data_IF_496066847193
#
_entry.id   IF_496066847193
#
_cell.length_a   1.000
_cell.length_b   1.000
_cell.length_c   1.000
_cell.angle_alpha   90.00
_cell.angle_beta   90.00
_cell.angle_gamma   90.00
#
_symmetry.space_group_name_H-M   'P 1'
#
loop_
_entity.id
_entity.type
_entity.pdbx_description
1 polymer ?
#
# COMPACT_ATOMS: atom_id res chain seq x y z
N UNK A 1 3.19 17.13 3.20
CA UNK A 1 3.06 16.21 3.43
C UNK A 1 3.43 15.40 2.06
N UNK A 2 2.21 15.46 0.83
CA UNK A 2 2.78 15.10 -0.48
C UNK A 2 3.48 15.76 -1.61
N UNK A 3 3.24 16.58 -1.13
CA UNK A 3 4.50 17.89 -1.99
C UNK A 3 5.70 18.18 -1.65
N UNK A 4 5.83 17.48 -0.03
CA UNK A 4 7.15 17.66 0.07
C UNK A 4 8.13 16.07 -0.37
N UNK A 5 7.53 14.84 -0.43
CA UNK A 5 7.65 13.92 -0.54
C UNK A 5 8.10 13.74 -2.36
N UNK A 6 7.10 14.10 -3.04
CA UNK A 6 7.29 14.71 -4.36
C UNK A 6 8.40 15.28 -4.95
N UNK A 7 8.92 16.33 -4.37
CA UNK A 7 10.18 17.66 -3.70
C UNK A 7 11.05 16.65 -3.67
N UNK A 8 11.37 16.29 -2.61
CA UNK A 8 12.44 15.22 -2.80
C UNK A 8 12.65 14.31 -3.82
N UNK A 9 11.84 13.58 -3.51
CA UNK A 9 12.06 12.41 -4.96
C UNK A 9 12.32 13.03 -6.59
N UNK A 10 11.87 14.53 -6.47
CA UNK A 10 12.44 15.04 -7.81
C UNK A 10 13.76 14.99 -7.77
N UNK A 11 13.83 15.72 -6.70
CA UNK A 11 15.36 16.00 -6.44
C UNK A 11 16.38 14.90 -6.31
N UNK A 12 16.38 13.61 -6.22
CA UNK A 12 17.08 12.17 -6.47
C UNK A 12 16.57 11.31 -7.51
N UNK A 13 16.37 12.62 -8.83
CA UNK A 13 16.34 11.99 -10.31
C UNK A 13 14.74 10.87 -10.30
N UNK A 14 13.46 10.87 -9.31
CA UNK A 14 12.58 10.63 -9.51
C UNK A 14 11.72 11.04 -10.23
N UNK A 15 10.51 10.96 -10.92
CA UNK A 15 9.24 11.70 -12.02
C UNK A 15 7.90 10.80 -11.39
N UNK A 16 7.28 12.41 -10.87
CA UNK A 16 6.23 11.86 -10.68
C UNK A 16 4.91 11.31 -11.92
N UNK A 17 4.07 10.65 -11.56
CA UNK A 17 3.39 10.48 -12.26
C UNK A 17 1.66 10.80 -12.37
N UNK A 18 1.25 10.34 -11.16
CA UNK A 18 0.13 10.37 -10.67
C UNK A 18 -0.08 10.29 -8.85
N UNK A 19 -1.33 10.34 -8.29
CA UNK A 19 -1.76 10.74 -6.92
C UNK A 19 -2.84 9.96 -6.84
N UNK A 20 -3.18 8.89 -6.44
CA UNK A 20 -4.22 7.62 -5.64
C UNK A 20 -4.51 8.50 -4.75
N UNK A 21 -6.32 8.64 -4.28
CA UNK A 21 -6.83 8.98 -2.61
C UNK A 21 -6.74 7.63 -2.92
N UNK A 22 -7.05 7.32 -1.16
CA UNK A 22 -7.31 5.76 -0.72
C UNK A 22 -8.55 6.58 0.55
N UNK A 23 -9.65 6.52 0.22
CA UNK A 23 -10.71 6.97 1.29
C UNK A 23 -11.19 5.69 1.99
N UNK A 24 -10.75 5.75 3.10
CA UNK A 24 -10.57 4.58 4.56
C UNK A 24 -12.02 4.15 4.78
N UNK A 25 -12.67 5.29 4.75
CA UNK A 25 -14.69 5.29 5.44
C UNK A 25 -14.55 5.31 6.56
N UNK A 26 -13.67 5.46 7.31
CA UNK A 26 -13.88 5.94 8.63
C UNK A 26 -13.06 7.40 9.81
N UNK A 27 -14.62 8.17 9.20
CA UNK A 27 -14.20 9.63 10.03
C UNK A 27 -14.47 9.30 11.65
N UNK A 28 -13.77 9.82 12.10
CA UNK A 28 -14.04 10.05 13.39
C UNK A 28 -14.64 11.66 13.18
N UNK A 29 -15.62 12.11 13.66
CA UNK A 29 -16.59 13.36 13.49
C UNK A 29 -16.58 13.92 14.55
N UNK A 30 -15.86 13.70 15.52
CA UNK A 30 -15.59 14.64 16.91
C UNK A 30 -15.04 15.20 17.26
N UNK A 31 -13.75 15.32 16.78
CA UNK A 31 -12.69 16.28 17.61
C UNK A 31 -11.87 17.37 16.58
N UNK A 32 -12.60 17.35 15.25
CA UNK A 32 -11.84 18.91 14.58
C UNK A 32 -12.57 19.18 13.98
N UNK A 33 -13.28 20.66 14.59
CA UNK A 33 -14.02 21.79 14.16
C UNK A 33 -13.54 23.35 13.99
N UNK A 34 -11.97 23.13 14.22
CA UNK A 34 -11.33 24.25 14.05
C UNK A 34 -12.24 26.01 14.60
N UNK A 35 -12.54 27.20 14.01
CA UNK A 35 -13.38 27.82 14.39
C UNK A 35 -14.40 27.32 14.18
N UNK A 36 -15.68 26.76 14.87
CA UNK A 36 -16.94 26.49 14.55
C UNK A 36 -18.20 27.51 13.85
N UNK A 37 -18.67 27.16 12.87
CA UNK A 37 -19.41 28.04 11.90
C UNK A 37 -18.92 29.37 11.71
N UNK A 38 -17.39 29.50 11.57
CA UNK A 38 -16.30 31.00 11.03
C UNK A 38 -15.54 30.19 10.13
N UNK A 39 -15.67 31.48 9.32
CA UNK A 39 -14.43 31.19 7.79
C UNK A 39 -13.15 31.78 8.45
N UNK A 40 -13.12 32.16 10.05
CA UNK A 40 -11.64 32.52 10.75
C UNK A 40 -11.01 31.23 10.16
N UNK A 41 -11.05 30.24 10.95
CA UNK A 41 -10.26 29.15 10.69
C UNK A 41 -10.94 27.40 10.69
N UNK A 42 -12.22 27.03 9.49
CA UNK A 42 -12.49 26.05 9.75
C UNK A 42 -11.60 24.91 9.80
N UNK A 43 -11.69 23.14 10.31
CA UNK A 43 -10.64 22.80 9.81
C UNK A 43 -11.69 21.83 9.07
N UNK A 44 -10.91 20.99 7.89
CA UNK A 44 -11.54 20.30 6.69
C UNK A 44 -10.88 18.92 7.04
N UNK A 45 -11.95 17.83 7.67
CA UNK A 45 -11.57 16.29 8.03
C UNK A 45 -11.96 15.72 6.57
N UNK A 46 -10.94 15.72 5.71
CA UNK A 46 -10.35 14.25 4.34
C UNK A 46 -9.95 12.98 5.42
N UNK A 47 -10.90 11.98 5.53
CA UNK A 47 -10.68 10.69 5.73
C UNK A 47 -10.26 9.78 4.93
N UNK A 48 -9.02 10.28 4.04
CA UNK A 48 -8.41 9.91 2.83
C UNK A 48 -6.68 9.98 3.04
N UNK A 49 -5.94 9.34 2.32
CA UNK A 49 -4.20 8.63 2.71
C UNK A 49 -4.51 8.77 0.90
N UNK A 50 -2.92 9.57 1.01
CA UNK A 50 -2.78 9.34 -0.47
C UNK A 50 -1.59 8.62 -1.18
N UNK A 51 -1.55 8.30 -1.92
CA UNK A 51 -0.58 6.84 -2.56
C UNK A 51 -0.13 7.38 -3.89
N UNK A 52 1.08 8.34 -3.67
CA UNK A 52 2.38 9.08 -5.05
C UNK A 52 2.58 7.93 -5.92
N UNK A 53 2.53 8.21 -7.11
CA UNK A 53 2.92 7.08 -7.99
C UNK A 53 4.17 8.21 -8.73
N UNK A 54 5.57 7.15 -8.51
CA UNK A 54 7.15 7.63 -8.89
C UNK A 54 6.99 6.66 -9.66
N UNK A 55 8.02 6.80 -10.98
CA UNK A 55 8.96 6.40 -11.80
C UNK A 55 10.34 6.83 -11.85
N UNK A 56 11.35 6.22 -12.10
CA UNK A 56 12.65 6.18 -12.53
C UNK A 56 12.98 6.07 -13.83
N UNK A 57 13.66 6.94 -14.67
CA UNK A 57 13.63 6.52 -16.52
C UNK A 57 12.54 6.84 -17.16
N UNK A 58 12.06 5.42 -17.35
CA UNK A 58 10.71 5.77 -18.08
C UNK A 58 9.24 5.55 -17.54
N UNK A 59 8.78 5.71 -17.45
CA UNK A 59 6.95 5.27 -17.30
C UNK A 59 7.06 3.97 -17.59
N UNK A 60 7.07 3.51 -19.35
CA UNK A 60 6.82 2.58 -19.58
C UNK A 60 7.74 1.50 -18.96
N UNK A 61 7.69 -0.07 -18.73
CA UNK A 61 8.42 -1.17 -17.91
C UNK A 61 9.27 -1.34 -19.13
N UNK A 62 10.76 -1.75 -19.31
CA UNK A 62 11.44 -2.10 -20.38
C UNK A 62 11.70 -4.00 -20.99
N UNK A 63 11.15 -4.33 -19.77
CA UNK A 63 11.47 -5.91 -20.01
C UNK A 63 10.18 -6.03 -20.10
N UNK A 64 10.22 -7.21 -20.56
CA UNK A 64 8.65 -7.97 -20.54
C UNK A 64 8.67 -9.19 -19.42
N UNK A 65 6.75 -9.26 -19.12
CA UNK A 65 6.55 -9.87 -18.00
C UNK A 65 5.39 -10.38 -18.60
N UNK A 66 5.04 -11.27 -17.12
CA UNK A 66 3.34 -11.75 -17.73
C UNK A 66 2.43 -10.77 -16.62
N UNK A 67 1.25 -10.03 -16.47
CA UNK A 67 0.05 -9.32 -16.10
C UNK A 67 -0.46 -10.36 -15.67
N UNK A 68 -1.61 -10.45 -14.12
CA UNK A 68 -2.18 -11.18 -14.17
C UNK A 68 -3.41 -10.31 -13.72
N UNK A 69 -3.53 -9.06 -13.83
CA UNK A 69 -4.73 -8.05 -13.22
C UNK A 69 -5.69 -8.11 -14.10
N UNK A 70 -7.26 -8.62 -13.60
CA UNK A 70 -8.56 -8.62 -14.51
C UNK A 70 -8.74 -7.35 -15.13
N UNK A 71 -9.87 -7.30 -16.41
CA UNK A 71 -10.05 -6.38 -17.12
C UNK A 71 -11.23 -5.23 -15.91
N UNK A 72 -11.65 -6.27 -14.94
CA UNK A 72 -12.50 -5.33 -14.29
C UNK A 72 -11.66 -4.49 -13.27
N UNK A 73 -10.69 -5.62 -12.53
CA UNK A 73 -9.32 -5.11 -11.65
C UNK A 73 -8.64 -3.95 -12.23
N UNK A 74 -8.82 -3.28 -13.36
CA UNK A 74 -7.96 -2.92 -14.28
C UNK A 74 -8.81 -1.33 -14.04
N UNK A 75 -9.98 -1.63 -14.21
CA UNK A 75 -11.12 -0.65 -14.79
C UNK A 75 -11.06 -0.07 -13.63
N UNK A 76 -11.04 -1.05 -12.55
CA UNK A 76 -11.80 -0.54 -11.29
C UNK A 76 -10.63 0.44 -10.46
N UNK A 77 -9.38 -0.20 -10.48
CA UNK A 77 -7.71 0.60 -9.92
C UNK A 77 -6.78 1.60 -10.63
N UNK A 78 -7.57 1.82 -11.88
CA UNK A 78 -6.88 2.70 -12.55
C UNK A 78 -7.71 4.15 -12.33
N UNK A 79 -8.72 4.15 -12.27
CA UNK A 79 -9.43 4.89 -11.20
C UNK A 79 -9.09 5.53 -9.74
N UNK A 80 -8.61 6.91 -9.92
CA UNK A 80 -7.34 7.13 -8.82
C UNK A 80 -7.89 7.02 -7.69
N UNK A 81 -9.41 7.01 -7.41
CA UNK A 81 -9.92 6.86 -5.96
C UNK A 81 -10.54 5.77 -5.84
N UNK A 82 -9.91 5.35 -4.62
CA UNK A 82 -10.21 3.70 -4.18
C UNK A 82 -10.52 3.88 -2.87
N UNK A 83 -11.82 3.18 -2.68
CA UNK A 83 -12.86 3.43 -1.35
C UNK A 83 -12.45 1.80 -0.89
N UNK A 84 -11.99 1.43 0.03
CA UNK A 84 -11.81 0.40 0.94
C UNK A 84 -11.84 0.58 2.56
N UNK A 85 -11.96 -0.06 3.67
CA UNK A 85 -12.16 0.26 5.12
C UNK A 85 -10.55 -0.61 5.42
N UNK A 86 -10.23 0.04 6.57
CA UNK A 86 -8.34 0.58 7.04
C UNK A 86 -8.55 -0.55 7.66
N UNK A 87 -7.06 -1.52 7.98
CA UNK A 87 -7.14 -2.56 9.01
C UNK A 87 -7.45 -2.20 10.63
N UNK A 88 -8.32 -3.28 11.40
CA UNK A 88 -7.67 -3.10 12.81
C UNK A 88 -6.56 -3.00 13.35
N UNK A 89 -6.35 -2.52 13.94
CA UNK A 89 -4.73 -2.24 14.84
C UNK A 89 -4.84 -3.04 15.87
N UNK A 90 -6.52 -3.39 16.43
CA UNK A 90 -6.39 -4.64 17.81
C UNK A 90 -5.95 -5.70 17.47
N UNK A 91 -6.58 -6.28 16.07
CA UNK A 91 -6.45 -7.63 14.85
C UNK A 91 -4.83 -7.74 14.70
N UNK A 92 -4.38 -6.92 14.59
CA UNK A 92 -2.91 -7.16 13.81
C UNK A 92 -1.39 -7.28 15.31
N UNK A 93 -1.85 -6.05 16.43
CA UNK A 93 -0.96 -5.93 17.33
C UNK A 93 -0.08 -4.84 16.55
N UNK A 94 0.02 -4.33 15.52
CA UNK A 94 0.58 -2.70 15.10
C UNK A 94 -0.11 -1.58 14.97
N UNK A 95 0.45 -0.70 15.36
CA UNK A 95 -0.09 0.59 15.67
C UNK A 95 -0.98 1.17 14.40
N UNK A 96 -0.59 1.00 13.41
CA UNK A 96 -0.11 1.44 11.67
C UNK A 96 -0.70 0.29 10.48
N UNK A 97 -1.71 -0.71 10.54
CA UNK A 97 -1.48 -1.68 9.50
C UNK A 97 -2.10 -0.88 8.62
N UNK A 98 -2.20 -0.89 6.96
CA UNK A 98 -2.68 -1.20 5.52
C UNK A 98 -3.24 -2.26 5.32
N UNK A 99 -4.50 -2.15 5.26
CA UNK A 99 -5.06 -3.22 5.02
C UNK A 99 -4.63 -4.00 3.64
N UNK A 100 -4.66 -5.24 3.03
CA UNK A 100 -4.46 -6.10 2.24
C UNK A 100 -4.62 -5.70 0.93
N UNK A 101 -5.70 -5.04 0.69
CA UNK A 101 -6.17 -4.49 -0.46
C UNK A 101 -5.36 -3.37 -1.36
N UNK A 102 -4.54 -2.61 -0.24
CA UNK A 102 -4.04 -1.71 -0.82
C UNK A 102 -2.78 -2.27 -1.52
N UNK A 103 -1.89 -2.74 -0.79
CA UNK A 103 -0.95 -3.01 -1.74
C UNK A 103 -0.98 -4.41 -2.76
N UNK A 104 -1.92 -5.07 -3.04
CA UNK A 104 -2.14 -6.06 -3.65
C UNK A 104 -2.65 -4.95 -4.87
N UNK A 105 -3.12 -4.12 -4.65
CA UNK A 105 -3.76 -3.37 -5.79
C UNK A 105 -2.38 -2.95 -6.31
N UNK A 106 -1.49 -1.80 -6.22
CA UNK A 106 -0.38 -1.49 -6.00
C UNK A 106 0.35 -2.47 -6.90
N UNK A 107 0.81 -3.87 -6.52
CA UNK A 107 1.42 -4.77 -6.69
C UNK A 107 0.94 -5.35 -8.59
N UNK A 108 -0.27 -5.90 -8.29
CA UNK A 108 -0.59 -6.35 -9.67
C UNK A 108 -0.52 -4.81 -10.66
N UNK A 109 -0.79 -3.89 -10.58
CA UNK A 109 -1.00 -2.55 -11.65
C UNK A 109 0.63 -2.40 -11.47
N UNK A 110 1.43 -2.38 -10.96
CA UNK A 110 2.52 -1.59 -11.17
C UNK A 110 4.05 -2.53 -11.47
N UNK A 111 3.47 -3.57 -11.30
CA UNK A 111 4.73 -4.95 -11.12
C UNK A 111 3.83 -6.27 -12.23
N UNK A 112 5.09 -7.11 -13.08
CA UNK A 112 4.74 -8.47 -13.69
C UNK A 112 4.65 -9.14 -12.30
N UNK A 113 4.47 -10.76 -12.96
CA UNK A 113 4.54 -11.65 -12.18
C UNK A 113 6.26 -12.13 -12.37
N UNK A 114 6.19 -12.38 -10.80
CA UNK A 114 7.85 -12.61 -11.23
C UNK A 114 8.68 -11.71 -10.00
N UNK A 115 8.00 -9.87 -10.02
CA UNK A 115 9.10 -9.12 -10.05
C UNK A 115 9.06 -9.16 -9.24
N UNK A 116 9.88 -8.40 -8.22
CA UNK A 116 10.54 -8.45 -6.65
C UNK A 116 9.91 -6.74 -6.26
N UNK A 117 9.27 -7.01 -5.15
CA UNK A 117 8.36 -5.83 -4.77
C UNK A 117 9.47 -5.56 -3.08
N UNK A 118 10.01 -3.92 -3.09
CA UNK A 118 10.57 -3.65 -1.99
C UNK A 118 10.01 -3.03 -1.01
N UNK A 119 9.67 -3.15 -0.02
CA UNK A 119 8.95 -2.76 1.34
C UNK A 119 10.33 -1.81 2.30
N UNK A 120 10.71 -0.60 2.05
CA UNK A 120 11.69 -0.52 3.31
C UNK A 120 11.45 -0.12 4.96
N UNK A 121 9.88 -0.27 4.68
CA UNK A 121 9.15 0.04 5.88
C UNK A 121 7.87 -1.02 6.21
N UNK A 122 8.51 -2.17 6.09
CA UNK A 122 8.05 -3.54 6.00
C UNK A 122 6.67 -3.75 7.50
N UNK A 123 6.85 -3.23 8.54
CA UNK A 123 5.99 -3.30 9.65
C UNK A 123 5.95 -4.60 10.13
N UNK A 124 4.43 -4.73 10.38
CA UNK A 124 3.57 -6.25 10.27
C UNK A 124 3.81 -7.66 8.99
N UNK A 125 4.40 -6.68 7.60
CA UNK A 125 4.42 -7.74 6.79
C UNK A 125 3.22 -7.41 5.74
N UNK A 126 2.57 -6.69 5.49
CA UNK A 126 1.61 -7.19 4.57
C UNK A 126 1.77 -6.83 2.94
N UNK A 127 2.83 -5.99 2.99
CA UNK A 127 3.08 -5.83 1.64
C UNK A 127 3.81 -7.44 0.84
N UNK A 128 4.53 -8.12 1.99
CA UNK A 128 5.46 -9.46 2.13
C UNK A 128 4.71 -9.97 1.75
N UNK A 129 2.93 -10.79 2.34
CA UNK A 129 2.27 -11.46 2.53
C UNK A 129 1.33 -11.10 1.14
N UNK A 130 1.16 -9.89 0.45
CA UNK A 130 0.42 -9.49 -0.97
C UNK A 130 1.17 -9.84 -1.69
N UNK A 131 2.84 -9.55 -2.06
CA UNK A 131 3.35 -9.80 -2.80
C UNK A 131 3.48 -11.57 -3.24
N UNK A 132 4.04 -12.58 -1.89
CA UNK A 132 3.78 -13.78 -1.91
C UNK A 132 2.68 -14.75 -2.77
N UNK A 133 1.59 -14.29 -2.39
CA UNK A 133 -0.03 -14.82 -2.66
C UNK A 133 -0.39 -14.34 -4.13
N UNK A 134 0.27 -12.96 -4.93
CA UNK A 134 0.31 -12.74 -5.98
C UNK A 134 1.64 -12.82 -6.66
N UNK A 135 2.71 -13.65 -6.54
CA UNK A 135 3.53 -14.91 -7.14
C UNK A 135 4.50 -13.56 -7.79
N UNK A 136 4.97 -12.61 -6.66
CA UNK A 136 5.69 -11.64 -6.37
C UNK A 136 6.88 -12.26 -5.96
N UNK A 137 8.51 -11.81 -6.11
CA UNK A 137 9.52 -11.85 -4.86
C UNK A 137 9.21 -10.67 -4.18
N UNK A 138 10.13 -10.68 -2.85
CA UNK A 138 9.56 -9.51 -2.24
C UNK A 138 10.85 -9.07 -1.38
N UNK A 139 10.98 -8.16 -1.01
CA UNK A 139 12.02 -7.55 0.51
C UNK A 139 11.59 -6.90 1.04
N UNK A 140 11.90 -7.34 2.11
CA UNK A 140 10.75 -6.33 3.43
C UNK A 140 11.96 -5.62 4.13
N UNK A 141 12.12 -4.76 4.89
CA UNK A 141 12.88 -4.24 6.13
C UNK A 141 12.25 -3.71 6.99
N UNK A 142 12.60 -3.97 8.02
CA UNK A 142 11.93 -3.34 9.45
C UNK A 142 13.05 -3.43 10.54
N UNK A 143 13.27 -2.14 11.28
CA UNK A 143 14.19 -1.65 12.15
C UNK A 143 13.36 -2.43 13.54
N UNK A 144 12.40 -2.49 13.85
CA UNK A 144 11.82 -3.15 15.37
C UNK A 144 12.03 -4.59 15.69
N UNK A 145 12.55 -5.47 16.15
CA UNK A 145 12.88 -6.73 16.11
C UNK A 145 11.28 -7.33 16.36
N UNK A 146 10.68 -6.31 17.83
CA UNK A 146 9.32 -7.35 17.75
C UNK A 146 7.99 -6.85 16.20
N UNK A 147 8.54 -6.41 15.49
CA UNK A 147 7.97 -5.99 14.18
C UNK A 147 8.27 -7.10 12.92
N UNK A 148 9.19 -7.21 13.56
CA UNK A 148 10.48 -8.34 12.35
C UNK A 148 10.15 -9.58 12.62
N UNK A 149 9.55 -10.04 14.02
CA UNK A 149 9.53 -11.64 14.78
C UNK A 149 7.47 -11.56 14.46
N UNK A 150 7.08 -10.49 14.43
CA UNK A 150 5.69 -10.63 14.05
C UNK A 150 5.29 -10.75 12.58
N UNK A 151 5.67 -10.07 11.54
CA UNK A 151 5.75 -9.63 10.50
C UNK A 151 6.41 -11.74 9.93
N UNK A 152 7.12 -12.00 11.01
CA UNK A 152 7.31 -13.56 9.74
C UNK A 152 6.29 -14.36 10.56
N UNK A 153 5.73 -14.43 11.31
CA UNK A 153 4.81 -15.10 12.02
C UNK A 153 3.32 -14.88 11.18
N UNK A 154 3.18 -13.47 11.13
CA UNK A 154 1.98 -13.63 10.11
C UNK A 154 2.01 -13.77 8.82
N UNK A 155 3.16 -13.72 8.24
CA UNK A 155 3.17 -14.37 7.28
C UNK A 155 3.05 -16.26 6.92
N UNK A 156 4.43 -16.88 7.73
CA UNK A 156 3.60 -18.04 7.89
C UNK A 156 2.70 -18.76 7.87
N UNK A 157 1.71 -17.70 8.88
CA UNK A 157 0.32 -18.61 9.18
C UNK A 157 -0.56 -18.00 7.96
N UNK A 158 -0.42 -16.96 6.84
CA UNK A 158 -1.41 -16.74 6.33
C UNK A 158 -0.89 -17.83 4.95
N UNK A 159 0.00 -17.64 4.62
CA UNK A 159 0.50 -18.98 3.25
C UNK A 159 0.43 -20.07 3.74
N UNK A 160 0.19 -20.99 5.28
CA UNK A 160 -0.49 -21.63 5.56
C UNK A 160 -2.19 -22.10 5.38
N UNK A 161 -2.80 -20.97 5.90
CA UNK A 161 -4.14 -21.25 5.59
C UNK A 161 -4.34 -20.88 3.72
N UNK A 162 -3.86 -19.87 3.21
CA UNK A 162 -4.43 -19.66 1.82
C UNK A 162 -3.87 -20.58 0.77
N UNK A 163 -2.45 -21.21 0.76
CA UNK A 163 -1.81 -21.91 -0.04
C UNK A 163 -1.42 -23.31 0.14
N UNK A 164 -1.67 -23.67 1.57
CA UNK A 164 -0.95 -24.92 1.81
C UNK A 164 0.88 -24.49 2.10
N UNK A 165 0.91 -24.63 3.17
CA UNK A 165 2.29 -24.97 2.76
C UNK A 165 2.82 -26.31 2.62
N UNK A 166 3.36 -26.13 1.28
CA UNK A 166 3.99 -27.59 0.70
C UNK A 166 3.28 -28.26 -0.24
N UNK A 167 2.39 -27.62 -1.35
CA UNK A 167 2.20 -27.64 -2.67
C UNK A 167 3.49 -28.35 -3.48
N UNK A 168 4.06 -29.30 -3.83
CA UNK A 168 5.32 -29.72 -4.41
C UNK A 168 5.43 -29.40 -5.48
N UNK A 169 6.71 -28.44 -5.97
CA UNK A 169 7.40 -28.64 -7.29
C UNK A 169 8.72 -29.41 -7.23
#
# INVERSE_FOLDING_TARGET
MGADLTTLAKQIGWKYHSTIIWNEGNISRRTAWGSWLSASAPYVIAPVELIVVLYKGAWKKKHKGESDISKEEFMAWTNGLWSFNGESKKRIGHPAPFPRELPKRCIKLFSYVGDVVFDPFCGSGTTMIESYLNNRQFIGIELDREYCELSKKRFLETIQKERGIFDEK
#
